data_IF_073400692439
#
_entry.id   IF_073400692439
#
_cell.length_a   1.000
_cell.length_b   1.000
_cell.length_c   1.000
_cell.angle_alpha   90.00
_cell.angle_beta   90.00
_cell.angle_gamma   90.00
#
_symmetry.space_group_name_H-M   'P 1'
#
loop_
_entity.id
_entity.type
_entity.pdbx_description
1 polymer ?
#
# COMPACT_ATOMS: atom_id res chain seq x y z
N UNK A 1 -8.05 -9.18 7.47
CA UNK A 1 -7.04 -9.17 8.24
C UNK A 1 -5.85 -8.36 7.36
N UNK A 2 -6.20 -7.18 7.54
CA UNK A 2 -5.18 -6.23 7.24
C UNK A 2 -3.76 -5.91 7.89
N UNK A 3 -2.67 -6.80 7.70
CA UNK A 3 -1.51 -6.88 8.21
C UNK A 3 -0.48 -5.81 7.34
N UNK A 4 -0.95 -4.77 7.36
CA UNK A 4 -0.17 -4.24 6.27
C UNK A 4 1.17 -3.11 7.17
N UNK A 5 2.04 -3.28 7.53
CA UNK A 5 3.74 -2.30 7.65
C UNK A 5 3.36 -1.36 8.64
N UNK A 6 3.40 -2.09 9.71
CA UNK A 6 4.36 -1.75 11.18
C UNK A 6 5.30 -2.75 10.87
N UNK A 7 6.37 -3.22 9.57
CA UNK A 7 7.70 -3.79 10.23
C UNK A 7 8.05 -2.99 10.86
N UNK A 8 8.57 -3.46 12.25
CA UNK A 8 9.76 -2.16 12.80
C UNK A 8 10.88 -1.86 12.44
N UNK A 9 10.86 -0.55 11.69
CA UNK A 9 12.05 0.48 11.87
C UNK A 9 12.78 0.14 12.76
N UNK A 10 14.04 -0.39 12.85
CA UNK A 10 15.08 -0.39 13.76
C UNK A 10 14.84 0.47 15.09
N UNK A 11 14.03 0.15 16.16
CA UNK A 11 13.29 0.75 17.48
C UNK A 11 13.02 1.81 17.35
N UNK A 12 13.65 2.81 16.37
CA UNK A 12 13.29 4.46 15.76
C UNK A 12 13.99 5.45 17.39
N UNK A 13 12.74 6.55 17.61
CA UNK A 13 13.03 7.04 18.62
C UNK A 13 12.76 5.92 19.68
N UNK A 14 11.97 5.06 19.89
CA UNK A 14 11.65 4.23 21.10
C UNK A 14 11.99 4.34 22.23
N UNK A 15 13.29 3.83 22.32
CA UNK A 15 14.32 3.92 23.39
C UNK A 15 14.76 5.23 23.79
N UNK A 16 14.20 5.99 23.19
CA UNK A 16 14.44 8.05 23.47
C UNK A 16 13.33 8.33 24.13
N UNK A 17 12.48 7.69 24.04
CA UNK A 17 11.02 8.04 25.08
C UNK A 17 10.62 7.38 26.07
N UNK A 18 10.58 7.86 27.32
CA UNK A 18 10.52 7.41 28.70
C UNK A 18 9.25 7.56 29.10
N UNK A 19 7.99 7.09 29.36
CA UNK A 19 6.67 7.28 30.16
C UNK A 19 7.01 7.05 31.46
N UNK A 20 6.63 8.28 31.83
CA UNK A 20 7.31 8.65 33.45
C UNK A 20 6.05 8.08 34.51
N UNK A 21 5.89 6.98 35.12
CA UNK A 21 5.14 6.60 36.51
C UNK A 21 4.27 5.06 35.57
N UNK A 22 3.44 4.89 36.26
CA UNK A 22 2.54 3.88 35.21
C UNK A 22 1.66 3.99 34.40
N UNK A 23 2.09 2.67 33.41
CA UNK A 23 1.69 2.66 31.97
C UNK A 23 0.29 2.00 32.09
N UNK A 24 -0.04 1.34 33.33
CA UNK A 24 -1.86 0.90 32.89
C UNK A 24 -2.35 1.34 34.25
N UNK A 25 -3.53 2.09 33.45
CA UNK A 25 -4.35 2.50 34.30
C UNK A 25 -5.79 2.66 33.88
N UNK A 26 -6.87 2.16 34.82
CA UNK A 26 -8.42 2.20 34.58
C UNK A 26 -8.98 3.53 34.68
N UNK A 27 -9.57 3.83 33.70
CA UNK A 27 -9.96 5.21 33.40
C UNK A 27 -11.98 5.12 34.08
N UNK A 28 -12.44 6.07 34.66
CA UNK A 28 -14.09 5.62 34.78
C UNK A 28 -14.57 6.65 33.95
N UNK A 29 -15.64 6.53 33.39
CA UNK A 29 -16.74 7.69 32.38
C UNK A 29 -16.65 8.71 32.47
N UNK A 30 -16.30 9.57 31.87
CA UNK A 30 -15.83 11.19 31.73
C UNK A 30 -14.14 11.52 32.32
N UNK A 31 -13.91 10.52 32.80
CA UNK A 31 -12.41 10.74 33.83
C UNK A 31 -11.10 11.18 33.01
N UNK A 32 -10.21 11.85 32.58
CA UNK A 32 -9.68 12.41 31.83
C UNK A 32 -8.00 12.18 32.67
N UNK A 33 -6.88 11.89 32.20
CA UNK A 33 -5.63 11.27 32.66
C UNK A 33 -4.58 12.07 32.03
N UNK A 34 -3.68 12.99 32.55
CA UNK A 34 -2.03 13.22 31.98
C UNK A 34 -1.35 12.28 32.11
N UNK A 35 -0.61 11.97 30.50
CA UNK A 35 0.25 10.88 30.89
C UNK A 35 1.68 12.02 30.64
N UNK A 36 2.77 12.45 31.11
CA UNK A 36 4.00 12.73 31.32
C UNK A 36 4.74 11.82 30.37
N UNK A 37 5.91 12.40 29.60
CA UNK A 37 6.80 11.39 28.79
C UNK A 37 7.86 11.94 28.88
N UNK A 38 9.02 11.70 28.78
CA UNK A 38 10.65 12.12 28.05
C UNK A 38 11.07 11.69 27.25
N UNK A 39 11.64 12.55 26.78
CA UNK A 39 12.31 12.05 25.46
C UNK A 39 14.09 12.35 25.11
N UNK A 40 15.16 11.58 25.79
CA UNK A 40 16.41 11.80 25.98
C UNK A 40 17.27 11.00 24.85
N UNK A 41 17.28 11.62 23.72
CA UNK A 41 18.54 11.76 22.84
C UNK A 41 19.91 11.20 22.93
N UNK A 42 20.35 10.36 22.76
CA UNK A 42 21.69 9.71 23.23
C UNK A 42 23.02 10.87 22.55
N UNK A 43 23.83 10.22 23.14
CA UNK A 43 25.02 11.47 23.02
C UNK A 43 26.16 11.58 21.67
N UNK A 44 25.66 10.45 21.10
CA UNK A 44 26.22 10.09 19.79
C UNK A 44 24.91 9.58 19.09
N UNK A 45 24.41 10.48 17.85
CA UNK A 45 22.84 10.33 16.68
C UNK A 45 23.65 10.44 15.22
N UNK A 46 23.26 10.16 14.00
CA UNK A 46 23.45 10.61 13.23
C UNK A 46 22.33 11.43 13.16
N UNK A 47 22.54 12.56 12.36
CA UNK A 47 22.19 13.75 12.27
C UNK A 47 20.89 13.44 11.01
N UNK A 48 19.84 12.88 11.20
CA UNK A 48 18.50 12.47 10.68
C UNK A 48 17.61 12.83 11.32
N UNK A 49 16.45 13.25 10.80
CA UNK A 49 14.93 13.43 11.31
C UNK A 49 14.61 11.99 12.15
N UNK A 50 14.15 12.12 13.21
CA UNK A 50 14.24 10.92 14.01
C UNK A 50 12.56 10.45 14.65
N UNK A 51 11.59 9.72 14.19
CA UNK A 51 10.64 9.05 14.13
C UNK A 51 10.28 7.84 15.13
N UNK A 52 8.75 8.48 16.28
CA UNK A 52 8.78 7.04 17.00
C UNK A 52 7.11 7.46 17.41
N UNK A 53 6.44 6.50 17.99
CA UNK A 53 4.97 6.98 18.20
C UNK A 53 4.52 6.67 19.94
N UNK A 54 4.32 6.99 20.81
CA UNK A 54 3.44 6.90 21.69
C UNK A 54 2.15 5.53 20.95
N UNK A 55 2.12 4.93 22.08
CA UNK A 55 0.41 4.04 21.45
C UNK A 55 -0.17 3.88 23.15
N UNK A 56 -1.42 4.26 22.56
CA UNK A 56 -2.32 4.04 23.90
C UNK A 56 -3.78 3.33 23.68
N UNK A 57 -3.61 2.17 24.53
CA UNK A 57 -4.92 1.20 24.14
C UNK A 57 -5.58 0.93 25.17
N UNK A 58 -6.98 1.42 24.95
CA UNK A 58 -7.86 1.37 25.81
C UNK A 58 -8.54 -0.36 25.71
N UNK A 59 -9.06 -0.69 26.54
CA UNK A 59 -9.85 -2.03 26.68
C UNK A 59 -10.97 -2.18 27.71
N UNK A 60 -11.90 -2.64 27.43
CA UNK A 60 -12.79 -2.43 28.73
C UNK A 60 -12.60 -3.40 29.63
N UNK A 61 -13.08 -3.41 30.87
CA UNK A 61 -12.66 -4.01 31.84
C UNK A 61 -13.72 -5.76 31.41
N UNK A 62 -13.45 -6.91 30.97
CA UNK A 62 -13.91 -7.63 30.73
C UNK A 62 -14.32 -8.38 32.71
N UNK A 63 -15.84 -8.40 32.89
CA UNK A 63 -16.28 -9.30 33.32
C UNK A 63 -16.34 -10.81 33.13
N UNK A 64 -15.83 -11.48 33.60
CA UNK A 64 -15.66 -12.85 33.21
C UNK A 64 -17.43 -13.30 33.55
N UNK A 65 -17.88 -13.24 32.11
CA UNK A 65 -19.37 -14.00 32.04
C UNK A 65 -19.05 -15.56 31.55
N UNK A 66 -19.63 -16.30 32.39
CA UNK A 66 -20.06 -17.87 32.04
C UNK A 66 -20.70 -17.88 30.66
N UNK A 67 -20.22 -18.41 29.78
CA UNK A 67 -20.48 -19.31 28.03
C UNK A 67 -21.04 -17.91 26.97
N UNK A 68 -20.37 -17.77 26.09
CA UNK A 68 -20.47 -17.09 25.18
C UNK A 68 -19.62 -16.54 24.69
N UNK A 69 -19.38 -16.41 23.19
CA UNK A 69 -17.94 -15.53 22.47
C UNK A 69 -18.14 -14.21 22.57
N UNK A 70 -17.38 -13.68 23.80
CA UNK A 70 -17.57 -12.23 24.09
C UNK A 70 -17.01 -11.73 23.20
N UNK A 71 -17.10 -10.45 22.19
CA UNK A 71 -16.28 -9.65 21.45
C UNK A 71 -16.07 -8.37 22.05
N UNK A 72 -15.03 -8.29 22.14
CA UNK A 72 -14.07 -7.00 22.84
C UNK A 72 -13.39 -6.08 22.47
N UNK A 73 -14.18 -4.80 21.84
CA UNK A 73 -13.46 -3.82 21.45
C UNK A 73 -12.79 -2.48 21.99
N UNK A 74 -11.64 -2.59 21.47
CA UNK A 74 -10.31 -1.56 22.27
C UNK A 74 -10.32 -0.42 21.20
N UNK A 75 -10.59 0.40 21.79
CA UNK A 75 -9.53 1.77 20.82
C UNK A 75 -7.74 1.47 21.02
N UNK A 76 -7.20 1.95 20.07
CA UNK A 76 -6.20 2.37 20.16
C UNK A 76 -6.15 4.13 19.54
N UNK A 77 -4.82 4.64 20.14
CA UNK A 77 -4.25 6.01 19.87
C UNK A 77 -3.25 5.79 19.15
N UNK A 78 -2.49 6.27 18.32
CA UNK A 78 -1.58 6.27 17.75
C UNK A 78 -1.01 7.93 17.97
N UNK A 79 0.37 8.48 19.10
CA UNK A 79 0.77 9.51 18.91
C UNK A 79 1.70 10.03 18.31
N UNK A 80 2.57 9.93 17.03
CA UNK A 80 3.83 10.43 16.17
C UNK A 80 4.34 11.13 17.45
N UNK A 81 5.72 11.40 17.25
CA UNK A 81 6.73 11.86 18.18
C UNK A 81 7.76 11.86 16.95
N UNK A 82 7.99 13.32 16.51
CA UNK A 82 9.13 13.53 15.33
C UNK A 82 10.14 14.31 15.77
N UNK A 83 11.43 14.49 16.13
CA UNK A 83 12.85 14.87 16.55
C UNK A 83 13.02 15.48 15.54
N UNK A 84 12.91 16.60 15.32
CA UNK A 84 14.13 17.21 14.38
C UNK A 84 15.71 16.94 14.75
N UNK A 85 16.93 16.79 14.20
CA UNK A 85 18.01 16.42 14.91
C UNK A 85 18.88 17.64 14.53
N UNK A 86 19.76 18.53 14.84
CA UNK A 86 20.53 19.59 14.36
C UNK A 86 21.49 19.24 13.26
N UNK A 87 21.61 19.64 12.24
CA UNK A 87 22.39 18.94 11.01
C UNK A 87 21.77 19.75 9.67
N UNK A 88 22.49 19.27 8.75
CA UNK A 88 22.21 19.99 7.46
C UNK A 88 21.00 19.00 6.57
N UNK A 89 19.62 19.69 6.24
CA UNK A 89 18.79 19.10 5.82
C UNK A 89 19.35 18.52 4.21
N UNK A 90 19.03 17.59 3.99
CA UNK A 90 19.34 16.05 2.78
C UNK A 90 18.24 15.83 2.33
N UNK A 91 17.41 16.08 1.18
CA UNK A 91 16.60 15.63 0.76
C UNK A 91 16.61 14.27 -0.25
N UNK A 92 16.43 13.12 0.20
CA UNK A 92 16.94 12.32 -1.23
C UNK A 92 16.22 10.98 -1.11
N UNK A 93 15.45 10.76 -2.05
CA UNK A 93 14.66 9.66 -2.17
C UNK A 93 14.96 9.20 -3.49
N UNK A 94 15.56 7.50 -3.55
CA UNK A 94 15.74 6.75 -4.27
C UNK A 94 14.85 5.67 -4.93
N UNK A 95 14.86 5.43 -5.96
CA UNK A 95 14.19 4.20 -6.86
C UNK A 95 15.02 3.04 -6.59
N UNK A 96 15.35 2.44 -5.52
CA UNK A 96 16.02 1.28 -5.62
C UNK A 96 15.64 0.08 -6.72
N UNK A 97 14.51 -0.01 -6.64
CA UNK A 97 13.70 -1.14 -7.78
C UNK A 97 12.07 -0.74 -7.93
N UNK A 98 12.10 -1.57 -9.16
CA UNK A 98 10.52 -1.21 -9.49
C UNK A 98 9.95 -2.60 -10.27
N UNK A 99 9.15 -2.88 -10.43
CA UNK A 99 7.94 -4.13 -11.15
C UNK A 99 6.71 -3.89 -11.40
N UNK A 100 6.43 -3.82 -12.49
CA UNK A 100 5.02 -3.75 -13.33
C UNK A 100 4.96 -5.38 -13.59
N UNK A 101 3.44 -5.53 -13.85
CA UNK A 101 3.28 -6.64 -14.32
C UNK A 101 3.23 -6.50 -16.17
N UNK A 102 3.77 -7.89 -16.53
CA UNK A 102 3.84 -7.78 -18.27
C UNK A 102 2.70 -7.63 -18.92
N UNK A 103 1.75 -8.97 -18.18
CA UNK A 103 0.66 -9.10 -18.63
C UNK A 103 -0.45 -9.15 -17.59
N UNK A 104 -1.65 -8.64 -17.76
CA UNK A 104 -3.24 -8.60 -16.98
C UNK A 104 -3.98 -8.94 -17.58
N UNK A 105 -4.95 -9.97 -16.68
CA UNK A 105 -6.48 -10.31 -16.99
C UNK A 105 -7.00 -8.81 -16.48
N UNK A 106 -8.44 -9.43 -17.30
CA UNK A 106 -9.60 -8.61 -16.70
C UNK A 106 -10.35 -9.18 -15.46
N UNK A 107 -10.69 -8.56 -14.36
CA UNK A 107 -10.82 -8.68 -13.02
C UNK A 107 -9.51 -8.96 -11.81
N UNK A 108 -8.70 -8.93 -12.70
CA UNK A 108 -7.58 -9.58 -11.73
C UNK A 108 -6.26 -8.48 -11.14
N UNK A 109 -6.74 -7.90 -10.13
CA UNK A 109 -5.56 -6.99 -9.79
C UNK A 109 -4.62 -6.82 -10.38
N UNK A 110 -3.60 -6.14 -10.39
CA UNK A 110 -1.97 -6.33 -11.14
C UNK A 110 -1.48 -5.30 -10.05
N UNK A 111 -0.81 -5.75 -9.68
CA UNK A 111 0.73 -5.42 -8.44
C UNK A 111 1.48 -4.42 -9.10
N UNK A 112 1.87 -2.80 -9.23
CA UNK A 112 2.92 -2.34 -9.17
C UNK A 112 3.72 -2.04 -7.90
N UNK A 113 4.78 -2.04 -8.11
CA UNK A 113 5.64 -2.06 -6.67
C UNK A 113 6.83 -1.55 -7.01
N UNK A 114 6.86 -0.32 -6.47
CA UNK A 114 8.31 0.38 -6.46
C UNK A 114 8.80 0.88 -5.15
N UNK A 115 9.99 0.01 -5.26
CA UNK A 115 10.93 -0.21 -3.67
C UNK A 115 11.93 1.21 -3.68
N UNK A 116 11.71 2.49 -2.28
CA UNK A 116 12.34 3.75 -2.47
C UNK A 116 12.94 3.19 -1.21
N UNK A 117 14.00 4.13 -1.02
CA UNK A 117 15.17 4.30 -0.02
C UNK A 117 15.09 5.76 0.44
N UNK A 118 15.17 5.84 1.80
CA UNK A 118 15.44 7.30 1.92
C UNK A 118 17.10 7.63 2.40
N UNK A 119 17.66 8.03 1.16
CA UNK A 119 19.05 8.54 1.64
C UNK A 119 19.44 9.74 2.52
N UNK A 120 18.55 10.43 2.61
CA UNK A 120 18.43 11.93 2.92
C UNK A 120 18.68 11.81 4.57
N UNK A 121 18.67 12.86 5.15
CA UNK A 121 18.64 13.41 6.80
C UNK A 121 16.98 13.83 7.01
N UNK A 122 16.09 14.04 6.08
CA UNK A 122 14.64 14.22 6.96
C UNK A 122 13.73 13.01 5.78
N UNK A 123 12.90 13.12 6.62
CA UNK A 123 11.86 12.63 5.69
C UNK A 123 11.19 12.62 4.96
N UNK A 124 10.62 12.51 3.18
CA UNK A 124 10.39 12.62 2.64
C UNK A 124 8.75 12.47 2.30
N UNK A 125 8.20 13.54 2.02
CA UNK A 125 7.20 12.94 1.74
C UNK A 125 6.26 13.24 0.32
N UNK A 126 5.84 12.13 0.27
CA UNK A 126 5.31 11.56 -1.11
C UNK A 126 3.92 11.95 -1.95
N UNK A 127 3.97 12.69 -3.30
CA UNK A 127 2.57 12.73 -3.61
C UNK A 127 2.70 12.50 -5.05
N UNK A 128 1.98 11.96 -5.82
CA UNK A 128 2.35 11.12 -6.99
C UNK A 128 0.74 10.77 -7.66
N UNK A 129 0.94 10.47 -8.91
CA UNK A 129 -0.13 9.48 -9.25
C UNK A 129 1.03 8.73 -10.43
N UNK A 130 -0.07 6.82 -10.62
CA UNK A 130 0.35 6.63 -12.04
C UNK A 130 -0.68 6.55 -12.69
N UNK A 131 -0.86 7.03 -14.34
CA UNK A 131 -1.31 7.41 -14.92
C UNK A 131 -1.22 5.99 -16.32
N UNK A 132 -2.46 5.62 -15.97
CA UNK A 132 -2.33 4.17 -17.49
C UNK A 132 -3.33 4.24 -18.52
N UNK A 133 -2.24 4.09 -19.29
CA UNK A 133 -3.07 4.81 -20.44
C UNK A 133 -3.07 3.60 -21.68
N UNK A 134 -4.09 2.97 -22.71
CA UNK A 134 -4.47 2.46 -23.43
C UNK A 134 -5.69 3.00 -24.20
N UNK A 135 -6.57 1.75 -24.62
CA UNK A 135 -8.14 1.74 -24.33
C UNK A 135 -8.83 2.78 -23.24
N UNK A 136 -8.62 2.31 -22.54
CA UNK A 136 -9.43 3.78 -21.21
C UNK A 136 -7.93 4.04 -20.71
N UNK A 137 -8.46 5.38 -19.90
CA UNK A 137 -7.54 6.18 -19.29
C UNK A 137 -7.39 5.70 -17.95
N UNK A 138 -6.71 5.93 -16.80
CA UNK A 138 -7.00 5.54 -15.21
C UNK A 138 -5.69 6.15 -14.89
N UNK A 139 -6.14 6.99 -13.32
CA UNK A 139 -5.09 7.94 -12.63
C UNK A 139 -4.97 7.16 -11.03
N UNK A 140 -3.96 6.81 -10.88
CA UNK A 140 -4.08 6.52 -9.11
C UNK A 140 -3.21 7.28 -8.28
N UNK A 141 -3.76 7.82 -7.38
CA UNK A 141 -3.03 9.10 -6.80
C UNK A 141 -1.97 8.12 -6.01
N UNK A 142 -0.92 8.66 -5.28
CA UNK A 142 -0.29 8.03 -4.96
C UNK A 142 -0.01 9.40 -3.65
N UNK A 143 0.80 8.48 -2.44
CA UNK A 143 0.74 9.40 -1.62
C UNK A 143 1.48 8.55 -0.08
N UNK A 144 2.22 8.97 0.79
CA UNK A 144 2.93 8.12 1.35
C UNK A 144 4.13 9.37 1.99
N UNK A 145 4.84 8.70 2.76
CA UNK A 145 5.75 9.65 3.47
C UNK A 145 7.34 8.09 3.59
N UNK A 146 8.34 8.77 3.92
CA UNK A 146 9.86 7.45 3.73
C UNK A 146 10.40 8.39 4.60
N UNK A 147 10.48 7.70 5.73
CA UNK A 147 11.80 8.32 7.23
C UNK A 147 12.73 7.95 6.52
N UNK A 148 14.08 8.76 7.09
CA UNK A 148 15.65 8.57 6.92
C UNK A 148 16.22 7.30 6.91
N UNK A 149 16.75 6.45 6.34
CA UNK A 149 17.48 5.16 6.40
C UNK A 149 16.46 4.40 6.19
N UNK A 150 15.43 4.69 6.17
CA UNK A 150 14.05 3.14 5.50
C UNK A 150 14.09 3.00 3.79
N UNK A 151 13.58 1.79 4.18
CA UNK A 151 13.64 0.81 2.93
C UNK A 151 11.94 1.11 2.89
N UNK A 152 11.57 1.74 1.66
CA UNK A 152 9.37 1.59 1.98
C UNK A 152 9.11 0.82 0.12
N UNK A 153 7.98 0.28 0.28
CA UNK A 153 7.44 -0.58 -0.59
C UNK A 153 6.59 0.19 -0.62
N UNK A 154 6.13 1.08 -2.08
CA UNK A 154 4.83 1.45 -2.63
C UNK A 154 4.36 -0.10 -3.13
N UNK A 155 2.98 -0.01 -2.87
CA UNK A 155 2.75 -1.09 -3.77
C UNK A 155 1.19 -0.48 -3.91
N UNK A 156 1.20 0.21 -5.58
CA UNK A 156 -0.15 0.19 -6.27
C UNK A 156 -0.94 -0.44 -7.13
N UNK A 157 -2.21 -0.20 -6.75
CA UNK A 157 -2.92 -1.92 -7.83
C UNK A 157 -4.04 -1.08 -9.09
N UNK A 158 -3.98 -2.28 -9.88
CA UNK A 158 -4.95 -1.66 -10.67
C UNK A 158 -5.80 -2.65 -11.38
N UNK A 159 -7.15 -2.98 -11.25
CA UNK A 159 -7.53 -3.91 -11.98
C UNK A 159 -8.30 -3.59 -13.24
N UNK A 160 -8.23 -4.13 -14.27
CA UNK A 160 -8.58 -3.96 -15.85
C UNK A 160 -9.99 -4.90 -16.29
N UNK A 161 -10.49 -3.88 -16.64
CA UNK A 161 -12.14 -3.73 -16.33
C UNK A 161 -12.68 -4.91 -17.67
N UNK A 162 -13.55 -4.96 -18.11
CA UNK A 162 -14.18 -6.31 -19.24
C UNK A 162 -14.22 -5.84 -20.46
N UNK A 163 -13.63 -4.49 -20.80
CA UNK A 163 -13.50 -3.71 -22.14
C UNK A 163 -11.89 -3.56 -22.24
N UNK A 164 -11.08 -3.24 -21.37
CA UNK A 164 -10.12 -3.26 -21.48
C UNK A 164 -9.18 -4.13 -22.48
N UNK A 165 -8.58 -3.78 -23.24
CA UNK A 165 -7.90 -4.79 -24.28
C UNK A 165 -6.65 -3.93 -25.15
N UNK A 166 -5.34 -4.51 -24.74
CA UNK A 166 -4.23 -4.33 -25.82
C UNK A 166 -3.08 -3.60 -24.72
N UNK A 167 -2.19 -3.15 -25.28
CA UNK A 167 -1.18 -2.81 -24.77
C UNK A 167 -2.05 -1.05 -23.88
N UNK A 168 -0.98 -0.96 -22.83
CA UNK A 168 -0.96 -0.04 -22.04
C UNK A 168 0.31 0.26 -21.54
N UNK A 169 0.14 1.36 -21.54
CA UNK A 169 1.10 2.65 -21.29
C UNK A 169 0.83 2.62 -19.27
N UNK A 170 2.13 3.04 -18.85
CA UNK A 170 2.14 3.14 -16.92
C UNK A 170 3.23 3.91 -17.10
N UNK A 171 2.88 5.31 -17.02
CA UNK A 171 3.51 6.13 -16.55
C UNK A 171 3.46 6.35 -15.16
N UNK A 172 4.16 6.62 -13.66
CA UNK A 172 4.09 6.88 -12.52
C UNK A 172 5.01 8.27 -12.24
N UNK A 173 4.75 8.74 -11.58
CA UNK A 173 5.17 9.98 -11.07
C UNK A 173 5.19 10.55 -9.42
N UNK A 174 6.38 10.12 -9.01
CA UNK A 174 6.42 10.53 -7.78
C UNK A 174 7.51 11.74 -7.32
N UNK A 175 6.64 12.84 -6.98
CA UNK A 175 7.29 13.67 -6.36
C UNK A 175 7.34 13.52 -4.85
N UNK A 176 8.59 14.46 -4.32
CA UNK A 176 9.10 14.70 -3.09
C UNK A 176 9.67 15.69 -2.30
N UNK A 177 9.62 15.87 -0.85
CA UNK A 177 10.28 16.42 -0.79
C UNK A 177 10.19 16.76 0.76
N UNK A 178 10.42 17.38 2.13
CA UNK A 178 9.90 17.70 3.06
C UNK A 178 8.64 17.97 3.84
N UNK A 179 8.95 19.57 2.82
CA UNK A 179 7.39 20.49 3.01
C UNK A 179 6.86 20.53 1.72
N UNK A 180 7.76 20.78 0.60
CA UNK A 180 6.95 20.44 -0.84
C UNK A 180 7.77 19.53 -1.68
N UNK A 181 7.14 19.18 -2.38
CA UNK A 181 7.26 18.41 -3.27
C UNK A 181 8.19 18.81 -4.82
N UNK A 182 9.69 19.16 -4.41
CA UNK A 182 10.34 20.21 -5.10
C UNK A 182 11.07 18.76 -6.43
N UNK A 183 11.13 17.39 -5.73
CA UNK A 183 11.89 16.67 -6.56
C UNK A 183 11.01 15.55 -7.05
N UNK A 184 11.70 14.73 -8.08
CA UNK A 184 10.54 13.98 -8.93
C UNK A 184 11.22 12.77 -9.40
N UNK A 185 10.35 11.64 -9.23
CA UNK A 185 11.17 10.17 -9.82
C UNK A 185 10.03 9.85 -10.95
N UNK A 186 10.31 9.60 -11.73
CA UNK A 186 9.55 8.43 -13.21
C UNK A 186 9.95 7.49 -13.14
N UNK A 187 8.97 6.65 -13.58
CA UNK A 187 9.43 5.87 -14.45
C UNK A 187 7.75 5.28 -15.45
N UNK A 188 8.26 4.38 -16.36
CA UNK A 188 7.74 3.96 -17.46
C UNK A 188 7.40 2.79 -17.82
N UNK A 189 6.42 2.41 -18.50
CA UNK A 189 6.12 0.69 -17.97
C UNK A 189 5.39 0.35 -19.39
N UNK A 190 5.05 -0.57 -19.93
CA UNK A 190 4.18 -1.41 -21.00
C UNK A 190 3.80 -2.46 -20.63
N UNK A 191 2.58 -2.77 -20.62
CA UNK A 191 1.52 -3.94 -19.83
C UNK A 191 0.89 -4.03 -20.85
N UNK A 192 0.19 -5.66 -21.08
CA UNK A 192 -0.61 -5.93 -21.99
C UNK A 192 -1.77 -6.93 -21.45
N UNK A 193 -3.06 -5.89 -21.54
CA UNK A 193 -4.37 -6.52 -20.94
C UNK A 193 -5.12 -7.28 -21.70
N UNK A 194 -5.25 -8.49 -21.58
CA UNK A 194 -6.16 -9.38 -22.30
C UNK A 194 -7.55 -9.37 -21.37
N UNK A 195 -9.06 -9.42 -21.92
CA UNK A 195 -9.91 -9.49 -21.25
C UNK A 195 -10.19 -11.18 -21.26
N UNK A 196 -11.00 -11.61 -20.32
CA UNK A 196 -10.93 -13.03 -19.93
C UNK A 196 -11.75 -13.69 -21.05
N UNK A 197 -13.29 -12.75 -21.26
CA UNK A 197 -13.59 -13.44 -22.25
C UNK A 197 -13.06 -14.11 -23.89
N UNK A 198 -12.17 -12.99 -23.98
CA UNK A 198 -11.12 -13.50 -25.28
C UNK A 198 -10.56 -14.57 -25.27
N UNK A 199 -10.16 -14.97 -24.12
CA UNK A 199 -9.40 -16.13 -24.18
C UNK A 199 -10.44 -17.45 -24.07
N UNK A 200 -11.56 -17.37 -23.11
CA UNK A 200 -12.91 -18.12 -23.07
C UNK A 200 -13.37 -18.30 -24.91
N UNK A 201 -13.37 -17.38 -25.53
CA UNK A 201 -13.69 -17.38 -27.26
C UNK A 201 -12.79 -18.27 -27.80
N UNK A 202 -11.45 -18.28 -27.43
CA UNK A 202 -10.20 -18.97 -28.46
C UNK A 202 -10.68 -20.40 -27.82
N UNK A 203 -11.19 -20.72 -26.62
CA UNK A 203 -11.03 -22.27 -25.93
C UNK A 203 -12.23 -22.84 -27.33
N UNK A 204 -13.64 -21.87 -26.91
CA UNK A 204 -14.69 -22.32 -27.70
C UNK A 204 -14.47 -22.66 -28.93
N UNK A 205 -13.69 -21.59 -29.77
CA UNK A 205 -12.72 -21.88 -30.93
C UNK A 205 -12.09 -23.02 -31.20
N UNK A 206 -11.47 -23.20 -30.06
CA UNK A 206 -10.29 -24.65 -30.29
C UNK A 206 -11.81 -25.96 -30.21
N UNK A 207 -12.21 -25.72 -28.99
CA UNK A 207 -13.31 -27.04 -28.92
C UNK A 207 -13.77 -26.99 -30.27
N UNK A 208 -14.97 -26.36 -31.06
CA UNK A 208 -15.74 -26.34 -32.19
C UNK A 208 -14.54 -26.80 -33.15
N UNK A 209 -13.52 -26.66 -33.53
CA UNK A 209 -12.80 -26.74 -34.50
C UNK A 209 -12.39 -28.04 -34.14
N UNK A 210 -12.27 -28.82 -33.11
CA UNK A 210 -11.95 -30.59 -32.70
C UNK A 210 -12.56 -31.14 -33.35
N UNK A 211 -13.84 -30.47 -32.35
CA UNK A 211 -15.05 -31.36 -32.34
C UNK A 211 -15.99 -31.87 -34.08
N UNK A 212 -15.40 -30.58 -35.27
CA UNK A 212 -15.90 -30.69 -36.24
C UNK A 212 -14.78 -31.97 -37.02
N UNK A 213 -13.56 -31.50 -36.46
CA UNK A 213 -12.33 -32.24 -36.84
C UNK A 213 -12.75 -33.94 -37.01
N UNK A 214 -13.31 -34.18 -35.92
CA UNK A 214 -13.91 -35.42 -35.40
C UNK A 214 -14.71 -36.27 -35.49
N UNK A 215 -15.44 -35.18 -36.26
CA UNK A 215 -16.30 -35.44 -37.34
C UNK A 215 -18.15 -35.54 -35.99
N UNK A 216 -18.04 -35.03 -34.70
CA UNK A 216 -19.00 -35.25 -33.74
C UNK A 216 -20.28 -34.21 -34.65
N UNK A 217 -21.62 -34.39 -34.53
CA UNK A 217 -22.26 -33.69 -34.81
C UNK A 217 -22.11 -32.81 -33.68
N UNK A 218 -22.72 -31.16 -34.26
CA UNK A 218 -22.96 -30.30 -33.48
C UNK A 218 -24.60 -30.74 -32.52
N UNK A 219 -24.32 -30.80 -31.21
CA UNK A 219 -25.58 -30.51 -30.46
C UNK A 219 -26.78 -29.56 -31.10
N UNK A 220 -26.17 -28.48 -31.63
CA UNK A 220 -27.79 -27.69 -31.35
C UNK A 220 -27.76 -27.56 -33.31
N UNK A 221 -28.83 -28.30 -33.15
CA UNK A 221 -29.65 -27.95 -34.59
C UNK A 221 -30.51 -26.68 -34.66
N UNK A 222 -29.94 -25.39 -35.19
CA UNK A 222 -30.31 -24.26 -35.28
C UNK A 222 -30.95 -24.12 -36.86
N UNK A 223 -32.65 -24.73 -36.36
CA UNK A 223 -33.73 -24.68 -37.54
C UNK A 223 -33.75 -22.78 -37.74
N UNK A 224 -33.38 -22.25 -39.05
CA UNK A 224 -33.46 -21.06 -39.57
C UNK A 224 -34.66 -21.37 -40.24
N UNK A 225 -36.13 -20.86 -39.59
CA UNK A 225 -37.52 -20.32 -40.09
C UNK A 225 -36.93 -19.15 -40.75
N UNK A 226 -37.24 -19.40 -42.10
CA UNK A 226 -37.15 -18.05 -43.04
C UNK A 226 -38.60 -17.97 -43.23
N UNK A 227 -39.08 -16.90 -42.69
CA UNK A 227 -40.76 -16.53 -42.88
C UNK A 227 -40.39 -15.79 -44.54
#
# INVERSE_FOLDING_TARGET
MDSIHLVYSDKGIANWITINGNTTFILKPGESRKITFTVKAPSKINYSDAVGALIIRGLPLVENATGGTQITHGVELVIPIRVGLPGPIIESLELINHKAPLILLSFIPGEFVYELRNNGTVQANMTGSMEIKGLTSHNIPIGGVVYPEDNYTLIERWTPGWTDLGLYKVDTTIKYGRFQATKTITTSDNIIVIPVWLIILIIIGVVVWILRRRGVEPPIRIKIERK
#
